data_IF_784640868394
#
_entry.id   IF_784640868394
#
_cell.length_a   1.000
_cell.length_b   1.000
_cell.length_c   1.000
_cell.angle_alpha   90.00
_cell.angle_beta   90.00
_cell.angle_gamma   90.00
#
_symmetry.space_group_name_H-M   'P 1'
#
loop_
_entity.id
_entity.type
_entity.pdbx_description
1 polymer ?
#
# COMPACT_ATOMS: atom_id res chain seq x y z
N UNK A 1 4.28 -11.02 -6.42
CA UNK A 1 5.38 -10.34 -6.11
C UNK A 1 6.70 -9.94 -6.60
N UNK A 2 7.28 -11.62 -6.79
CA UNK A 2 7.59 -11.81 -7.93
C UNK A 2 8.07 -11.12 -9.34
N UNK A 3 6.66 -11.26 -10.01
CA UNK A 3 6.64 -10.81 -10.80
C UNK A 3 6.36 -9.02 -11.41
N UNK A 4 6.30 -8.23 -9.72
CA UNK A 4 6.65 -6.97 -9.54
C UNK A 4 8.17 -6.99 -9.47
N UNK A 5 9.07 -7.57 -9.08
CA UNK A 5 10.14 -7.53 -9.13
C UNK A 5 11.15 -7.57 -10.40
N UNK A 6 10.54 -8.63 -10.98
CA UNK A 6 11.04 -8.65 -12.74
C UNK A 6 10.29 -7.42 -13.64
N UNK A 7 9.46 -6.68 -13.21
CA UNK A 7 9.15 -5.57 -14.22
C UNK A 7 10.17 -4.60 -12.93
N UNK A 8 9.97 -4.34 -12.29
CA UNK A 8 10.64 -3.15 -11.58
C UNK A 8 12.44 -3.04 -12.02
N UNK A 9 13.06 -4.35 -12.05
CA UNK A 9 14.44 -4.64 -12.88
C UNK A 9 14.58 -3.98 -13.98
N UNK A 10 13.55 -4.15 -14.59
CA UNK A 10 13.29 -3.98 -16.40
C UNK A 10 13.02 -2.59 -16.24
N UNK A 11 12.25 -1.77 -15.28
CA UNK A 11 11.94 -0.12 -15.03
C UNK A 11 13.31 0.60 -15.32
N UNK A 12 14.23 -0.07 -13.94
CA UNK A 12 15.29 0.50 -13.84
C UNK A 12 16.67 0.67 -15.29
N UNK A 13 16.89 -0.53 -15.71
CA UNK A 13 16.99 -0.96 -17.07
C UNK A 13 16.52 -0.10 -18.04
N UNK A 14 15.86 0.58 -17.85
CA UNK A 14 15.33 1.67 -19.17
C UNK A 14 15.23 2.91 -18.00
N UNK A 15 15.89 3.24 -17.30
CA UNK A 15 16.25 4.73 -16.39
C UNK A 15 15.00 5.04 -16.16
N UNK A 16 13.71 4.64 -15.74
CA UNK A 16 12.61 4.72 -15.10
C UNK A 16 13.46 5.33 -13.12
N UNK A 17 12.86 6.05 -12.86
CA UNK A 17 13.67 6.60 -11.34
C UNK A 17 12.89 5.98 -10.65
N UNK A 18 11.90 5.47 -10.39
CA UNK A 18 10.74 5.76 -9.41
C UNK A 18 9.17 5.13 -9.91
N UNK A 19 9.15 3.58 -8.85
CA UNK A 19 7.73 3.16 -9.26
C UNK A 19 6.55 3.71 -8.38
N UNK A 20 5.24 3.70 -8.61
CA UNK A 20 4.14 3.76 -7.60
C UNK A 20 3.45 2.39 -7.48
N UNK A 21 3.26 1.98 -6.43
CA UNK A 21 2.41 0.65 -5.80
C UNK A 21 1.15 0.82 -5.50
N UNK A 22 0.37 0.43 -6.25
CA UNK A 22 -1.26 0.07 -5.56
C UNK A 22 -1.13 -1.65 -5.33
N UNK A 23 -1.78 -1.45 -4.24
CA UNK A 23 -1.90 -2.89 -3.95
C UNK A 23 -3.50 -3.67 -4.57
N UNK A 24 -3.88 -4.21 -4.63
CA UNK A 24 -4.90 -4.87 -4.73
C UNK A 24 -5.15 -6.23 -3.28
N UNK A 25 -5.93 -6.06 -2.31
CA UNK A 25 -6.36 -6.27 -1.11
C UNK A 25 -7.12 -7.18 -1.27
N UNK A 26 -6.89 -8.69 -0.71
CA UNK A 26 -7.89 -9.35 -1.08
C UNK A 26 -9.57 -9.08 0.19
N UNK A 27 -10.72 -9.59 0.08
CA UNK A 27 -11.75 -8.67 0.18
C UNK A 27 -11.97 -9.19 1.50
N UNK A 28 -11.26 -10.80 1.90
CA UNK A 28 -11.75 -11.18 3.36
C UNK A 28 -10.25 -10.63 4.43
N UNK A 29 -9.51 -9.54 3.85
CA UNK A 29 -8.15 -8.59 4.88
C UNK A 29 -9.04 -7.12 4.59
N UNK A 30 -10.20 -7.27 3.82
CA UNK A 30 -10.63 -6.03 4.43
C UNK A 30 -11.94 -5.65 5.12
N UNK A 31 -11.56 -4.72 5.95
CA UNK A 31 -12.67 -4.44 6.88
C UNK A 31 -13.03 -2.95 7.10
N UNK A 32 -14.11 -3.03 8.25
CA UNK A 32 -14.81 -0.84 8.33
C UNK A 32 -13.74 0.18 9.09
N UNK A 33 -12.63 -0.54 9.22
CA UNK A 33 -11.06 0.38 9.49
C UNK A 33 -10.17 0.29 8.75
N UNK A 34 -9.78 -0.61 7.93
CA UNK A 34 -8.44 -0.69 6.81
C UNK A 34 -7.92 -1.04 7.60
N UNK A 35 -7.74 -2.09 8.79
CA UNK A 35 -6.83 -1.91 10.27
C UNK A 35 -5.68 -2.94 9.49
N UNK A 36 -5.61 -3.85 8.53
CA UNK A 36 -4.71 -4.22 7.83
C UNK A 36 -4.03 -3.65 7.04
N UNK A 37 -4.45 -2.39 6.75
CA UNK A 37 -3.29 -1.46 6.37
C UNK A 37 -1.68 -1.66 7.45
N UNK A 38 -1.72 -1.85 8.20
CA UNK A 38 -1.11 -1.61 9.67
C UNK A 38 -0.08 -3.44 9.70
N UNK A 39 -0.59 -3.82 8.74
CA UNK A 39 0.53 -5.42 9.07
C UNK A 39 1.61 -5.29 8.34
N UNK A 40 2.73 -5.57 9.03
CA UNK A 40 3.96 -5.15 8.26
C UNK A 40 4.38 -6.20 7.10
N UNK A 41 3.64 -7.21 7.11
CA UNK A 41 3.75 -8.29 6.14
C UNK A 41 2.27 -8.03 4.97
N UNK A 42 1.87 -6.98 4.87
CA UNK A 42 1.12 -6.26 4.31
C UNK A 42 1.59 -6.39 2.40
N UNK A 43 0.78 -6.52 1.35
CA UNK A 43 1.72 -6.65 -0.17
C UNK A 43 2.01 -5.60 -0.46
N UNK A 44 1.96 -4.56 -0.12
CA UNK A 44 2.79 -3.11 -0.43
C UNK A 44 3.89 -3.20 0.20
N UNK A 45 4.16 -3.77 1.58
CA UNK A 45 5.24 -3.81 2.22
C UNK A 45 6.15 -5.03 1.97
N UNK A 46 5.62 -6.58 2.01
CA UNK A 46 6.24 -7.54 0.72
C UNK A 46 7.10 -6.97 -0.58
N UNK A 47 6.13 -6.50 -1.16
CA UNK A 47 6.73 -5.83 -2.04
C UNK A 47 7.46 -4.96 -2.69
N UNK A 48 7.47 -3.78 -1.64
CA UNK A 48 8.32 -2.86 -1.41
C UNK A 48 9.62 -3.43 -1.10
N UNK A 49 10.17 -4.29 -0.06
CA UNK A 49 11.05 -5.26 0.82
C UNK A 49 11.63 -5.98 -0.73
N UNK A 50 11.27 -6.69 -1.25
CA UNK A 50 11.19 -7.77 -2.54
C UNK A 50 12.00 -6.39 -3.81
N UNK A 51 11.37 -5.61 -3.79
CA UNK A 51 11.64 -4.67 -5.00
C UNK A 51 13.12 -3.31 -4.57
N UNK A 52 13.28 -3.71 -3.58
CA UNK A 52 14.65 -2.91 -2.92
C UNK A 52 15.55 -3.76 -2.68
N UNK A 53 15.30 -5.26 -2.58
CA UNK A 53 16.44 -6.14 -2.53
C UNK A 53 16.98 -6.23 -3.55
N UNK A 54 16.21 -6.14 -5.02
CA UNK A 54 17.03 -6.62 -6.07
C UNK A 54 17.40 -5.07 -6.87
N UNK A 55 16.59 -4.13 -7.04
CA UNK A 55 17.13 -2.81 -7.21
C UNK A 55 17.30 -2.17 -6.13
N UNK A 56 18.42 -1.64 -5.95
CA UNK A 56 18.35 -0.80 -4.08
C UNK A 56 17.87 1.06 -5.14
N UNK A 57 18.77 0.82 -6.66
CA UNK A 57 18.73 2.02 -6.62
C UNK A 57 16.87 3.04 -6.80
N UNK A 58 16.49 2.09 -7.40
CA UNK A 58 14.90 2.34 -8.13
C UNK A 58 13.95 2.75 -7.09
N UNK A 59 13.49 4.54 -7.06
CA UNK A 59 12.31 4.80 -5.74
C UNK A 59 11.15 3.62 -5.80
N UNK A 60 10.96 4.01 -4.71
CA UNK A 60 9.28 3.53 -4.57
C UNK A 60 8.64 4.29 -3.68
N UNK A 61 7.28 4.45 -3.97
CA UNK A 61 6.21 5.80 -3.66
C UNK A 61 5.19 4.66 -3.81
N UNK A 62 4.97 4.71 -1.98
CA UNK A 62 4.18 4.14 -1.54
C UNK A 62 2.47 4.75 -1.72
N UNK A 63 1.18 4.26 -1.55
CA UNK A 63 -0.29 4.95 -1.21
C UNK A 63 -0.39 4.82 0.27
N UNK A 64 -0.38 5.75 0.46
CA UNK A 64 -1.02 6.02 1.65
C UNK A 64 -2.50 6.34 2.40
N UNK A 65 -3.50 5.62 1.93
CA UNK A 65 -4.74 5.38 1.93
C UNK A 65 -5.30 4.82 2.09
N UNK A 66 -6.49 4.50 3.09
CA UNK A 66 -7.41 2.84 3.54
C UNK A 66 -8.22 2.48 2.22
N UNK A 67 -8.47 3.35 1.03
CA UNK A 67 -9.19 1.97 0.16
C UNK A 67 -9.33 1.19 -0.29
N UNK A 68 -7.98 0.40 -0.15
CA UNK A 68 -7.61 -0.95 -0.49
C UNK A 68 -7.83 -1.81 0.28
N UNK A 69 -7.36 -1.34 1.94
CA UNK A 69 -7.94 -2.22 2.70
C UNK A 69 -9.44 -1.34 3.38
N UNK A 70 -10.32 -0.71 3.48
CA UNK A 70 -11.61 -0.72 4.08
C UNK A 70 -12.81 -1.55 3.13
N UNK A 71 -13.45 -2.40 4.24
CA UNK A 71 -14.63 -3.04 2.85
C UNK A 71 -15.50 -2.20 2.22
N UNK A 72 -15.74 -1.09 2.91
CA UNK A 72 -16.53 -0.19 1.56
C UNK A 72 -15.96 0.60 0.48
N UNK A 73 -14.43 0.66 0.62
CA UNK A 73 -13.97 1.54 -0.60
C UNK A 73 -13.66 2.59 -0.17
N UNK A 74 -14.15 3.50 0.70
CA UNK A 74 -13.74 4.76 1.06
C UNK A 74 -12.31 4.62 1.56
N UNK A 75 -11.47 5.98 1.37
CA UNK A 75 -10.37 6.41 2.04
C UNK A 75 -10.14 6.17 3.49
N UNK A 76 -10.74 6.29 4.24
CA UNK A 76 -10.97 6.42 5.72
C UNK A 76 -11.86 5.42 6.67
N UNK A 77 -11.41 5.38 8.09
CA UNK A 77 -12.78 5.06 8.76
C UNK A 77 -14.21 5.74 8.84
N UNK A 78 -15.61 4.94 8.39
CA UNK A 78 -16.68 4.95 8.86
C UNK A 78 -16.77 5.03 9.70
N UNK A 79 -18.06 6.08 9.87
CA UNK A 79 -18.55 5.92 11.54
C UNK A 79 -20.35 6.59 11.15
N UNK A 80 -21.15 6.06 11.33
CA UNK A 80 -22.91 6.53 11.16
C UNK A 80 -22.54 7.62 9.69
N UNK A 81 -21.98 6.89 8.41
CA UNK A 81 -22.10 7.55 7.30
C UNK A 81 -21.26 8.45 7.01
N UNK A 82 -20.24 8.80 7.84
CA UNK A 82 -19.30 9.69 8.07
C UNK A 82 -17.93 9.02 8.19
N UNK A 83 -16.75 9.86 6.99
CA UNK A 83 -15.21 9.46 7.76
C UNK A 83 -15.18 10.37 8.49
N UNK A 84 -14.34 9.32 9.68
CA UNK A 84 -13.83 10.17 10.90
C UNK A 84 -12.73 10.64 10.31
N UNK A 85 -12.22 12.10 9.93
CA UNK A 85 -10.74 12.43 9.63
C UNK A 85 -9.92 12.11 10.90
N UNK A 86 -9.56 12.69 12.02
CA UNK A 86 -8.67 12.26 12.87
C UNK A 86 -8.11 10.54 13.22
N UNK A 87 -8.78 9.67 13.17
CA UNK A 87 -9.16 8.51 13.56
C UNK A 87 -8.57 8.27 12.10
N UNK A 88 -8.71 8.66 10.90
CA UNK A 88 -8.14 7.82 9.86
C UNK A 88 -6.87 8.36 9.38
N UNK A 89 -6.42 9.79 9.72
CA UNK A 89 -5.02 10.50 9.94
C UNK A 89 -4.27 9.86 10.64
N UNK A 90 -4.61 9.41 11.91
CA UNK A 90 -3.84 8.53 13.00
C UNK A 90 -3.43 7.20 11.96
N UNK A 91 -4.46 6.60 11.68
CA UNK A 91 -4.14 5.41 11.30
C UNK A 91 -3.42 5.23 10.22
N UNK A 92 -3.58 6.24 9.13
CA UNK A 92 -2.88 6.19 8.06
C UNK A 92 -1.40 6.98 8.16
N UNK A 93 -1.36 7.46 9.70
CA UNK A 93 -0.08 7.94 9.99
C UNK A 93 0.76 7.31 10.28
N UNK A 94 0.51 6.34 11.51
CA UNK A 94 0.80 4.82 12.03
C UNK A 94 1.32 3.57 10.79
N UNK A 95 0.71 3.86 9.58
CA UNK A 95 1.35 2.91 8.91
C UNK A 95 2.71 3.03 8.04
N UNK A 96 2.80 4.41 8.40
CA UNK A 96 3.55 5.28 6.22
C UNK A 96 5.18 5.62 7.60
#
# INVERSE_FOLDING_TARGET
VDLAVKEAERAAKLGIPAIATFPNVELSLRDETGSHILDPENIINRATRAIKDAVPEIGIITDAALDPFTSHGHDGILRDGIIVNDQTVEQVAAAA
#
